data_IF_263673199170
#
_entry.id   IF_263673199170
#
_cell.length_a   1.000
_cell.length_b   1.000
_cell.length_c   1.000
_cell.angle_alpha   90.00
_cell.angle_beta   90.00
_cell.angle_gamma   90.00
#
_symmetry.space_group_name_H-M   'P 1'
#
loop_
_entity.id
_entity.type
_entity.pdbx_description
1 polymer ?
#
# COMPACT_ATOMS: atom_id res chain seq x y z
N UNK A 1 -6.31 -20.36 16.15
CA UNK A 1 -4.98 -19.24 15.04
C UNK A 1 -4.74 -17.78 15.74
N UNK A 2 -5.76 -17.67 16.10
CA UNK A 2 -6.06 -16.34 17.20
C UNK A 2 -4.61 -15.84 18.16
N UNK A 3 -4.41 -17.37 18.62
CA UNK A 3 -3.08 -16.95 19.87
C UNK A 3 -1.93 -16.66 18.81
N UNK A 4 -1.64 -17.00 18.47
CA UNK A 4 0.07 -16.88 17.34
C UNK A 4 0.42 -15.51 17.77
N UNK A 5 -0.67 -14.62 17.12
CA UNK A 5 -0.18 -12.88 17.15
C UNK A 5 -0.13 -12.56 18.61
N UNK A 6 -1.33 -12.33 19.48
CA UNK A 6 -2.12 -12.24 20.67
C UNK A 6 0.01 -12.02 21.71
N UNK A 7 0.07 -13.61 21.31
CA UNK A 7 1.47 -14.34 22.40
C UNK A 7 2.82 -13.28 21.85
N UNK A 8 3.08 -12.56 20.77
CA UNK A 8 3.59 -11.54 20.16
C UNK A 8 3.50 -10.39 19.89
N UNK A 9 2.21 -9.95 20.25
CA UNK A 9 1.85 -8.36 19.71
C UNK A 9 3.10 -7.73 20.37
N UNK A 10 3.34 -6.24 19.97
CA UNK A 10 4.18 -5.91 20.24
C UNK A 10 3.48 -4.99 21.36
N UNK A 11 3.93 -4.51 22.56
CA UNK A 11 3.73 -3.90 23.51
C UNK A 11 3.98 -1.91 22.59
N UNK A 12 2.62 -1.54 22.91
CA UNK A 12 2.10 -0.12 22.53
C UNK A 12 2.26 0.78 23.70
N UNK A 13 3.25 1.50 23.98
CA UNK A 13 3.75 1.92 24.96
C UNK A 13 3.06 3.73 25.02
N UNK A 14 3.40 4.12 23.80
CA UNK A 14 3.03 5.66 23.26
C UNK A 14 1.49 6.16 23.32
N UNK A 15 0.94 5.49 24.25
CA UNK A 15 -0.77 5.72 23.90
C UNK A 15 -0.38 6.85 25.52
N UNK A 16 0.74 6.96 26.50
CA UNK A 16 0.65 7.33 27.00
C UNK A 16 0.80 9.09 27.10
N UNK A 17 1.88 9.32 25.73
CA UNK A 17 1.93 10.65 25.34
C UNK A 17 0.54 11.44 25.17
N UNK A 18 -0.53 11.16 25.34
CA UNK A 18 -1.53 11.61 24.57
C UNK A 18 -1.48 12.24 25.27
N UNK A 19 -1.76 14.04 25.22
CA UNK A 19 -2.43 14.71 25.55
C UNK A 19 -3.64 15.22 25.17
N UNK A 20 -4.41 14.66 24.98
CA UNK A 20 -6.04 14.34 24.56
C UNK A 20 -6.63 16.01 24.12
N UNK A 21 -5.56 15.95 23.03
CA UNK A 21 -6.02 17.53 22.27
C UNK A 21 -7.02 17.10 21.15
N UNK A 22 -7.33 16.33 20.75
CA UNK A 22 -8.50 15.83 19.74
C UNK A 22 -7.55 16.30 18.39
N UNK A 23 -6.46 16.56 17.80
CA UNK A 23 -6.35 17.28 16.68
C UNK A 23 -6.25 16.18 15.66
N UNK A 24 -5.58 14.98 16.31
CA UNK A 24 -6.12 13.82 15.17
C UNK A 24 -7.75 13.33 14.41
N UNK A 25 -8.25 13.54 15.90
CA UNK A 25 -9.90 13.72 15.03
C UNK A 25 -10.25 14.20 14.06
N UNK A 26 -9.84 15.62 14.11
CA UNK A 26 -10.05 16.37 12.90
C UNK A 26 -9.96 16.46 11.59
N UNK A 27 -8.20 15.71 11.82
CA UNK A 27 -7.74 15.31 10.59
C UNK A 27 -7.79 14.04 10.06
N UNK A 28 -8.67 13.09 10.98
CA UNK A 28 -9.23 11.85 10.43
C UNK A 28 -10.49 11.77 9.33
N UNK A 29 -10.07 11.17 8.17
CA UNK A 29 -10.86 11.41 7.27
C UNK A 29 -12.19 10.80 7.18
N UNK A 30 -11.73 9.77 7.71
CA UNK A 30 -13.30 8.48 8.75
C UNK A 30 -14.15 9.44 9.66
N UNK A 31 -13.41 10.52 10.25
CA UNK A 31 -14.43 10.88 11.19
C UNK A 31 -15.07 11.75 10.46
N UNK A 32 -14.82 12.83 10.07
CA UNK A 32 -15.46 13.70 9.15
C UNK A 32 -15.97 13.02 7.91
N UNK A 33 -16.06 11.87 7.97
CA UNK A 33 -17.06 10.94 6.90
C UNK A 33 -18.50 10.05 7.59
N UNK A 34 -18.08 9.84 8.67
CA UNK A 34 -18.71 8.75 9.38
C UNK A 34 -19.02 9.05 11.07
N UNK A 35 -20.26 9.45 11.37
CA UNK A 35 -20.44 9.80 12.35
C UNK A 35 -20.65 8.92 13.50
N UNK A 36 -20.30 7.88 13.11
CA UNK A 36 -20.25 6.38 13.88
C UNK A 36 -19.21 6.41 14.35
N UNK A 37 -17.96 6.85 13.91
CA UNK A 37 -16.98 6.81 14.19
C UNK A 37 -16.29 7.66 15.07
N UNK A 38 -15.78 7.48 16.24
CA UNK A 38 -15.27 8.22 17.60
C UNK A 38 -14.35 9.11 17.29
N UNK A 39 -13.37 8.93 16.29
CA UNK A 39 -12.48 9.55 15.86
C UNK A 39 -11.07 8.09 16.47
N UNK A 40 -10.26 8.95 16.02
CA UNK A 40 -8.94 8.16 16.54
C UNK A 40 -8.33 7.94 18.00
N UNK A 41 -8.69 9.26 18.33
CA UNK A 41 -8.17 9.48 19.91
C UNK A 41 -8.82 8.23 20.72
N UNK A 42 -10.12 8.71 20.43
CA UNK A 42 -11.34 7.33 20.86
C UNK A 42 -10.72 5.61 20.97
N UNK A 43 -10.57 5.67 19.62
CA UNK A 43 -10.52 4.25 19.45
C UNK A 43 -9.13 3.64 19.47
N UNK A 44 -7.75 5.11 19.44
CA UNK A 44 -6.61 4.64 19.79
C UNK A 44 -6.33 4.27 21.47
N UNK A 45 -5.91 5.84 22.05
CA UNK A 45 -4.87 5.72 23.21
C UNK A 45 -6.14 5.67 24.30
N UNK A 46 -7.48 6.28 24.35
CA UNK A 46 -8.26 6.18 25.43
C UNK A 46 -8.78 4.62 25.01
N UNK A 47 -8.65 4.09 23.92
CA UNK A 47 -9.34 2.77 24.32
C UNK A 47 -8.21 1.91 24.49
N UNK A 48 -6.65 1.92 24.29
CA UNK A 48 -6.08 1.27 25.02
C UNK A 48 -5.94 1.26 26.29
N UNK A 49 -6.24 2.81 27.64
CA UNK A 49 -6.17 2.51 28.28
C UNK A 49 -7.39 1.78 29.16
N UNK A 50 -8.38 1.74 28.31
CA UNK A 50 -9.72 0.92 28.82
C UNK A 50 -9.10 -0.94 28.37
N UNK A 51 -8.53 -1.09 27.38
CA UNK A 51 -7.76 -2.41 27.29
C UNK A 51 -7.06 -3.04 28.29
N UNK A 52 -5.83 -2.42 28.74
CA UNK A 52 -4.96 -2.56 29.83
C UNK A 52 -6.09 -3.04 30.97
N UNK A 53 -7.32 -2.23 31.60
CA UNK A 53 -7.31 -2.49 32.52
C UNK A 53 -8.74 -3.54 32.14
N UNK A 54 -9.49 -3.78 31.02
CA UNK A 54 -10.19 -5.07 30.91
C UNK A 54 -9.84 -5.48 29.51
N UNK A 55 -8.92 -6.94 29.29
CA UNK A 55 -8.05 -7.68 28.37
C UNK A 55 -9.34 -8.04 27.33
N UNK A 56 -10.92 -8.06 27.97
CA UNK A 56 -12.05 -8.32 26.70
C UNK A 56 -12.85 -6.98 26.47
N UNK A 57 -12.24 -6.45 26.33
CA UNK A 57 -12.95 -4.67 26.32
C UNK A 57 -12.61 -4.54 24.41
N UNK A 58 -13.34 -4.68 24.09
CA UNK A 58 -13.16 -4.85 22.59
C UNK A 58 -14.09 -3.16 21.75
N UNK A 59 -13.85 -2.83 20.99
CA UNK A 59 -14.48 -1.36 21.09
C UNK A 59 -14.55 -1.67 18.87
N UNK A 60 -15.84 -2.34 18.63
CA UNK A 60 -15.90 -2.60 17.20
C UNK A 60 -15.73 -1.09 16.49
N UNK A 61 -15.98 -0.04 16.62
CA UNK A 61 -14.92 1.35 16.10
C UNK A 61 -14.27 0.98 15.49
N UNK A 62 -12.83 0.16 16.51
CA UNK A 62 -11.64 -0.52 15.66
C UNK A 62 -11.61 -0.57 14.09
N UNK A 63 -13.15 -1.44 13.69
CA UNK A 63 -12.95 -1.89 12.06
C UNK A 63 -13.16 -0.39 11.05
N UNK A 64 -13.78 0.49 11.67
CA UNK A 64 -13.65 1.72 10.54
C UNK A 64 -12.75 2.57 10.46
N UNK A 65 -11.73 2.01 11.54
CA UNK A 65 -10.63 2.72 11.14
C UNK A 65 -9.79 2.39 9.85
N UNK A 66 -9.03 3.25 8.33
CA UNK A 66 -8.43 2.57 7.55
C UNK A 66 -7.31 2.80 7.65
N UNK A 67 -6.29 2.93 8.77
CA UNK A 67 -5.19 2.71 8.91
C UNK A 67 -4.30 3.56 7.98
N UNK A 68 -4.72 4.91 7.60
CA UNK A 68 -3.96 5.91 6.48
C UNK A 68 -2.90 6.81 7.83
N UNK A 69 -2.59 6.66 8.96
CA UNK A 69 -1.33 7.46 9.23
C UNK A 69 -1.78 8.99 9.94
N UNK A 70 -2.76 9.53 9.24
CA UNK A 70 -2.78 10.95 8.95
C UNK A 70 -3.05 11.54 10.61
N UNK A 71 -3.67 10.69 11.24
CA UNK A 71 -3.64 11.09 13.12
C UNK A 71 -2.43 11.05 13.46
N UNK A 72 -1.21 10.38 13.44
CA UNK A 72 -0.14 10.38 13.44
C UNK A 72 1.03 11.21 13.11
N UNK A 73 0.79 11.71 12.19
CA UNK A 73 1.33 13.01 11.28
C UNK A 73 1.03 14.37 12.02
N UNK A 74 -0.27 14.19 12.25
CA UNK A 74 -0.91 15.60 12.78
C UNK A 74 -0.91 15.36 14.33
N UNK A 75 -0.41 14.64 15.22
CA UNK A 75 0.17 14.06 16.43
C UNK A 75 1.18 15.11 17.10
N UNK A 76 1.14 16.23 16.99
CA UNK A 76 1.64 17.18 18.29
C UNK A 76 2.39 16.39 19.32
N UNK A 77 2.19 14.85 19.76
CA UNK A 77 2.92 14.48 21.57
C UNK A 77 3.36 13.15 20.41
N UNK A 78 3.73 12.70 19.21
CA UNK A 78 4.17 11.65 18.71
C UNK A 78 3.50 10.24 18.85
N UNK A 79 2.54 10.16 19.60
CA UNK A 79 1.45 9.33 19.54
C UNK A 79 1.37 8.33 18.18
N UNK A 80 1.96 7.35 18.11
CA UNK A 80 1.49 6.21 17.17
C UNK A 80 0.26 5.58 17.07
N UNK A 81 -0.84 6.27 16.98
CA UNK A 81 -2.70 6.18 17.34
C UNK A 81 -2.57 5.15 16.35
N UNK A 82 -2.48 4.93 15.08
CA UNK A 82 -2.74 3.83 13.79
C UNK A 82 -2.28 2.93 14.47
N UNK A 83 -1.10 2.73 14.51
CA UNK A 83 -0.45 1.75 15.03
C UNK A 83 -1.24 0.82 16.78
N UNK A 84 -1.33 1.71 17.07
CA UNK A 84 -2.31 1.18 18.62
C UNK A 84 -3.57 0.50 17.79
N UNK A 85 -4.06 1.29 17.04
CA UNK A 85 -5.39 0.78 16.59
C UNK A 85 -5.00 -0.62 16.00
N UNK A 86 -4.02 -0.77 14.97
CA UNK A 86 -3.55 -2.20 14.00
C UNK A 86 -3.30 -3.47 15.13
N UNK A 87 -2.91 -2.78 16.29
CA UNK A 87 -2.61 -3.79 17.45
C UNK A 87 -3.81 -4.37 17.82
N UNK A 88 -4.83 -3.57 18.52
CA UNK A 88 -5.83 -3.90 18.95
C UNK A 88 -6.60 -4.41 18.24
N UNK A 89 -6.93 -4.09 16.76
CA UNK A 89 -7.54 -5.06 15.86
C UNK A 89 -7.28 -6.20 15.77
N UNK A 90 -5.53 -6.44 15.82
CA UNK A 90 -5.18 -8.04 15.69
C UNK A 90 -5.09 -8.89 17.14
N UNK A 91 -4.96 -7.82 18.12
CA UNK A 91 -5.44 -9.09 19.72
C UNK A 91 -5.95 -8.93 19.81
N UNK A 92 -7.14 -8.31 20.13
CA UNK A 92 -8.63 -8.56 20.62
C UNK A 92 -9.82 -9.03 19.49
N UNK A 93 -9.48 -8.79 18.46
CA UNK A 93 -11.00 -8.97 18.10
C UNK A 93 -11.00 -9.99 17.97
N UNK A 94 -12.55 -11.09 17.95
CA UNK A 94 -12.84 -12.29 18.25
C UNK A 94 -13.86 -12.35 16.77
N UNK A 95 -13.29 -13.90 16.46
CA UNK A 95 -13.36 -13.91 14.42
C UNK A 95 -14.40 -14.78 14.54
N UNK A 96 -15.71 -14.48 14.93
CA UNK A 96 -16.84 -15.77 14.11
C UNK A 96 -16.88 -16.23 12.60
N UNK A 97 -16.95 -17.28 12.61
CA UNK A 97 -17.49 -17.76 11.11
C UNK A 97 -18.51 -17.54 10.57
N UNK A 98 -18.91 -16.28 9.23
CA UNK A 98 -19.12 -15.77 8.93
C UNK A 98 -19.32 -15.21 7.65
N UNK A 99 -20.20 -15.05 6.44
CA UNK A 99 -20.21 -14.40 5.14
C UNK A 99 -18.97 -13.28 5.30
N UNK A 100 -19.27 -12.30 6.08
CA UNK A 100 -18.07 -10.98 5.85
C UNK A 100 -16.80 -11.41 6.68
N UNK A 101 -16.54 -12.46 7.27
CA UNK A 101 -15.13 -13.30 7.23
C UNK A 101 -14.67 -14.06 6.19
N UNK A 102 -15.55 -15.18 5.20
CA UNK A 102 -14.87 -15.05 4.25
C UNK A 102 -14.53 -13.87 3.57
N UNK A 103 -15.48 -13.12 3.04
CA UNK A 103 -14.78 -12.13 1.93
C UNK A 103 -13.20 -11.37 2.44
N UNK A 104 -13.43 -11.19 4.06
CA UNK A 104 -12.56 -10.46 5.07
C UNK A 104 -11.12 -11.30 4.08
N UNK A 105 -11.00 -12.83 4.07
CA UNK A 105 -10.16 -14.13 4.20
C UNK A 105 -9.39 -13.76 2.33
N UNK A 106 -11.02 -13.68 1.67
CA UNK A 106 -10.52 -13.59 -0.06
C UNK A 106 -9.75 -12.45 -0.36
N UNK A 107 -10.42 -11.39 0.49
CA UNK A 107 -9.70 -9.77 -0.24
C UNK A 107 -8.13 -9.43 0.43
N UNK A 108 -7.72 -10.51 1.62
CA UNK A 108 -6.73 -10.13 2.28
C UNK A 108 -5.53 -10.82 1.95
N UNK A 109 -6.06 -12.38 1.52
CA UNK A 109 -4.77 -13.59 0.72
C UNK A 109 -4.66 -13.30 -0.22
N UNK A 110 -3.67 -12.09 -0.78
CA UNK A 110 -3.41 -11.57 -1.71
C UNK A 110 -2.74 -13.08 -2.98
N UNK A 111 -1.83 -13.52 -2.16
CA UNK A 111 -0.50 -14.30 -2.58
C UNK A 111 -1.13 -15.67 -3.05
N UNK A 112 -2.62 -16.14 -2.28
CA UNK A 112 -3.23 -17.56 -2.57
C UNK A 112 -4.14 -17.37 -3.39
N UNK A 113 -4.76 -15.79 -3.50
CA UNK A 113 -5.85 -15.20 -4.60
C UNK A 113 -5.15 -15.55 -6.05
N UNK A 114 -4.13 -14.67 -6.02
CA UNK A 114 -3.06 -14.50 -7.32
C UNK A 114 -2.68 -15.08 -7.91
N UNK A 115 -2.34 -16.70 -7.11
CA UNK A 115 -1.35 -17.71 -7.55
C UNK A 115 -2.69 -18.51 -8.20
N UNK A 116 -4.16 -18.50 -7.81
CA UNK A 116 -4.94 -19.54 -7.76
C UNK A 116 -5.68 -19.08 -9.39
N UNK A 117 -6.05 -17.38 -9.32
CA UNK A 117 -6.43 -16.64 -10.55
C UNK A 117 -6.10 -15.76 -11.53
N UNK A 118 -4.66 -15.99 -11.83
CA UNK A 118 -3.34 -15.60 -12.65
C UNK A 118 -3.56 -16.31 -13.99
N UNK A 119 -3.49 -18.18 -13.62
CA UNK A 119 -3.47 -18.71 -14.72
C UNK A 119 -4.43 -18.70 -15.42
N UNK A 120 -6.06 -18.53 -15.04
CA UNK A 120 -7.11 -18.14 -15.88
C UNK A 120 -7.83 -17.00 -15.49
N UNK A 121 -7.09 -15.87 -15.55
CA UNK A 121 -7.12 -14.54 -15.43
C UNK A 121 -8.17 -14.09 -16.29
N UNK A 122 -8.56 -14.26 -17.49
CA UNK A 122 -9.17 -14.07 -18.49
C UNK A 122 -10.98 -14.29 -17.96
N UNK A 123 -11.10 -15.42 -17.55
CA UNK A 123 -11.83 -15.85 -17.23
C UNK A 123 -12.62 -15.22 -16.03
N UNK A 124 -11.61 -15.47 -15.26
CA UNK A 124 -11.56 -14.55 -13.56
C UNK A 124 -11.86 -12.46 -13.98
N UNK A 125 -11.47 -12.58 -14.18
CA UNK A 125 -11.26 -11.12 -14.95
C UNK A 125 -12.85 -10.96 -15.45
N UNK A 126 -13.45 -11.32 -16.48
CA UNK A 126 -14.40 -11.57 -16.95
C UNK A 126 -15.84 -11.91 -16.20
N UNK A 127 -15.84 -12.75 -15.27
CA UNK A 127 -16.61 -12.86 -14.03
C UNK A 127 -17.15 -12.09 -13.31
N UNK A 128 -15.81 -11.77 -12.34
CA UNK A 128 -15.87 -10.88 -11.81
C UNK A 128 -16.58 -9.12 -12.41
N UNK A 129 -16.17 -8.81 -13.60
CA UNK A 129 -16.95 -7.49 -14.13
C UNK A 129 -18.54 -8.01 -14.56
N UNK A 130 -19.07 -9.11 -14.39
CA UNK A 130 -20.41 -9.28 -14.89
C UNK A 130 -21.13 -8.73 -13.78
N UNK A 131 -21.99 -8.07 -14.34
CA UNK A 131 -23.25 -7.41 -13.10
C UNK A 131 -24.08 -8.11 -11.79
N UNK A 132 -24.64 -9.46 -12.68
CA UNK A 132 -24.85 -10.46 -12.05
C UNK A 132 -24.22 -10.67 -11.29
N UNK A 133 -22.98 -11.58 -11.33
CA UNK A 133 -22.25 -11.89 -10.43
C UNK A 133 -21.68 -10.76 -9.37
N UNK A 134 -21.52 -9.58 -9.66
CA UNK A 134 -21.29 -8.45 -8.73
C UNK A 134 -22.68 -8.62 -7.57
N UNK A 135 -23.76 -8.61 -8.28
CA UNK A 135 -24.86 -8.57 -7.30
C UNK A 135 -24.93 -9.94 -6.28
N UNK A 136 -24.73 -11.00 -6.88
CA UNK A 136 -24.48 -12.03 -6.00
C UNK A 136 -23.41 -12.20 -5.00
N UNK A 137 -21.95 -11.59 -5.50
CA UNK A 137 -21.46 -11.21 -4.27
C UNK A 137 -21.88 -10.42 -3.44
N UNK A 138 -22.16 -9.05 -4.17
CA UNK A 138 -23.07 -8.22 -2.87
C UNK A 138 -24.09 -8.94 -1.92
N UNK A 139 -24.69 -9.60 -2.30
CA UNK A 139 -25.22 -10.31 -1.14
C UNK A 139 -24.99 -11.24 -0.34
N UNK A 140 -24.30 -12.14 -0.99
CA UNK A 140 -23.54 -13.62 -0.32
C UNK A 140 -22.61 -13.06 0.40
N UNK A 141 -21.55 -12.27 0.25
CA UNK A 141 -20.74 -11.94 1.39
C UNK A 141 -20.28 -10.39 1.63
N UNK A 142 -21.11 -9.47 0.78
CA UNK A 142 -21.55 -7.71 1.38
C UNK A 142 -19.81 -7.61 0.47
N UNK A 143 -19.67 -7.81 -0.67
CA UNK A 143 -18.32 -6.86 -1.58
C UNK A 143 -19.60 -6.00 -2.56
N UNK A 144 -19.61 -4.84 -2.11
CA UNK A 144 -20.52 -3.56 -3.18
C UNK A 144 -20.36 -3.96 -4.57
N UNK A 145 -21.59 -3.95 -5.27
CA UNK A 145 -22.03 -4.37 -6.03
C UNK A 145 -21.32 -3.55 -7.38
N UNK A 146 -21.37 -1.76 -6.62
CA UNK A 146 -20.45 -0.64 -7.72
C UNK A 146 -19.23 -1.26 -7.73
N UNK A 147 -18.56 -1.46 -6.97
CA UNK A 147 -16.81 -1.75 -6.91
C UNK A 147 -16.38 -2.86 -8.01
N UNK A 148 -15.48 -2.63 -8.56
CA UNK A 148 -14.89 -3.62 -9.35
C UNK A 148 -13.79 -4.15 -8.90
N UNK A 149 -13.53 -5.67 -9.06
CA UNK A 149 -12.22 -6.17 -8.14
C UNK A 149 -10.73 -5.75 -8.83
N UNK A 150 -9.60 -5.82 -8.32
CA UNK A 150 -8.93 -5.30 -9.09
C UNK A 150 -8.16 -7.12 -10.34
N UNK A 151 -8.62 -6.59 -10.95
CA UNK A 151 -7.94 -7.59 -12.19
C UNK A 151 -6.52 -8.55 -12.46
N UNK A 152 -7.02 -9.82 -12.58
CA UNK A 152 -5.47 -9.99 -12.52
C UNK A 152 -4.93 -10.49 -13.79
N UNK A 153 -3.32 -10.12 -14.22
CA UNK A 153 -2.71 -10.55 -15.15
C UNK A 153 -2.32 -11.78 -15.67
N UNK A 154 -2.82 -11.69 -17.03
CA UNK A 154 -2.05 -13.40 -17.50
C UNK A 154 -0.59 -13.71 -17.38
N UNK A 155 -0.27 -14.37 -16.82
CA UNK A 155 0.81 -14.45 -15.89
C UNK A 155 1.86 -13.72 -14.57
N UNK A 156 2.67 -14.00 -13.96
CA UNK A 156 2.85 -13.59 -13.45
C UNK A 156 4.53 -12.67 -13.37
N UNK A 157 4.55 -11.57 -12.55
CA UNK A 157 5.68 -10.72 -13.24
C UNK A 157 7.04 -11.57 -12.97
N UNK A 158 6.68 -12.41 -12.26
CA UNK A 158 8.08 -13.10 -11.33
C UNK A 158 8.64 -14.41 -12.57
N UNK A 159 7.04 -14.89 -13.00
CA UNK A 159 7.54 -15.74 -14.47
C UNK A 159 8.07 -15.18 -15.43
N UNK A 160 8.08 -13.66 -15.99
CA UNK A 160 8.45 -13.50 -17.50
C UNK A 160 10.03 -12.63 -16.42
N UNK A 161 10.37 -12.25 -15.58
CA UNK A 161 11.47 -12.33 -15.00
C UNK A 161 12.35 -13.11 -14.70
N UNK A 162 12.44 -14.21 -14.76
CA UNK A 162 12.95 -15.68 -14.68
C UNK A 162 13.47 -15.92 -16.07
N UNK A 163 12.68 -14.89 -17.48
CA UNK A 163 13.95 -15.21 -19.02
C UNK A 163 14.86 -14.17 -18.47
N UNK A 164 14.89 -12.63 -17.64
CA UNK A 164 16.00 -11.92 -17.80
C UNK A 164 16.74 -11.72 -16.28
N UNK A 165 17.21 -13.26 -15.75
CA UNK A 165 18.19 -13.58 -14.95
C UNK A 165 19.32 -13.05 -15.43
N UNK A 166 20.19 -13.90 -16.46
CA UNK A 166 21.34 -13.91 -17.16
C UNK A 166 21.22 -12.41 -17.08
N UNK A 167 20.84 -11.42 -18.14
CA UNK A 167 20.61 -10.45 -18.67
C UNK A 167 20.89 -9.20 -17.35
N UNK A 168 20.34 -9.33 -16.20
CA UNK A 168 20.45 -9.00 -14.78
C UNK A 168 21.65 -9.13 -14.37
N UNK A 169 22.16 -10.10 -14.40
CA UNK A 169 22.99 -10.70 -13.50
C UNK A 169 24.76 -10.13 -14.06
N UNK A 170 24.72 -9.22 -15.18
CA UNK A 170 25.20 -9.07 -16.37
C UNK A 170 25.92 -7.46 -15.76
N UNK A 171 25.03 -7.11 -14.91
CA UNK A 171 25.18 -5.09 -14.79
C UNK A 171 25.94 -5.35 -13.42
N UNK A 172 27.42 -4.44 -13.72
CA UNK A 172 28.23 -4.30 -12.60
C UNK A 172 27.48 -3.84 -10.89
N UNK A 173 26.91 -3.34 -11.15
CA UNK A 173 25.87 -2.96 -9.72
C UNK A 173 24.32 -3.03 -9.90
N UNK A 174 23.75 -3.70 -8.68
CA UNK A 174 22.61 -4.48 -8.90
C UNK A 174 22.11 -4.06 -7.32
N UNK A 175 20.67 -4.20 -7.18
CA UNK A 175 20.04 -3.81 -5.94
C UNK A 175 18.87 -5.02 -6.15
N UNK A 176 18.59 -5.45 -5.03
CA UNK A 176 17.31 -6.23 -4.78
C UNK A 176 15.90 -5.58 -5.18
N UNK A 177 14.80 -6.25 -5.44
CA UNK A 177 13.42 -5.85 -5.67
C UNK A 177 12.35 -6.42 -4.66
N UNK A 178 11.87 -5.78 -4.10
CA UNK A 178 10.42 -6.53 -3.27
C UNK A 178 9.24 -5.74 -4.46
N UNK A 179 8.71 -6.43 -5.00
CA UNK A 179 7.85 -5.96 -6.19
C UNK A 179 6.45 -6.24 -5.68
N UNK A 180 6.05 -6.96 -4.47
CA UNK A 180 4.69 -6.86 -3.96
C UNK A 180 4.18 -7.63 -5.15
N UNK A 181 2.76 -8.08 -4.31
CA UNK A 181 1.56 -8.97 -4.68
C UNK A 181 1.10 -8.13 -6.05
N UNK A 182 1.01 -6.80 -5.87
CA UNK A 182 0.00 -5.87 -7.20
C UNK A 182 1.35 -6.05 -8.16
N UNK A 183 2.16 -5.40 -8.85
CA UNK A 183 3.24 -6.21 -9.20
C UNK A 183 3.35 -7.31 -9.72
N UNK A 184 3.23 -8.44 -9.39
CA UNK A 184 3.34 -9.64 -9.43
C UNK A 184 1.86 -10.40 -9.60
N UNK A 185 0.67 -9.85 -9.87
CA UNK A 185 -0.16 -10.58 -9.69
C UNK A 185 -1.64 -9.79 -10.76
N UNK A 186 -1.62 -8.00 -10.71
CA UNK A 186 -2.20 -6.76 -10.97
C UNK A 186 -1.65 -6.28 -12.38
N UNK A 187 -0.55 -5.89 -11.94
CA UNK A 187 0.14 -5.08 -12.98
C UNK A 187 2.01 -5.21 -13.08
N UNK A 188 2.24 -6.80 -13.75
CA UNK A 188 3.52 -6.97 -13.86
C UNK A 188 4.37 -5.79 -15.02
N UNK A 189 3.58 -4.88 -15.76
CA UNK A 189 4.27 -3.82 -16.47
C UNK A 189 5.15 -2.99 -15.58
N UNK A 190 4.63 -2.50 -14.07
CA UNK A 190 5.31 -1.79 -13.74
C UNK A 190 6.75 -2.60 -13.12
N UNK A 191 6.38 -3.48 -12.82
CA UNK A 191 8.32 -4.05 -12.68
C UNK A 191 8.78 -4.68 -13.62
N UNK A 192 8.73 -4.52 -14.85
CA UNK A 192 8.95 -4.39 -16.19
C UNK A 192 9.73 -2.72 -16.52
N UNK A 193 8.93 -2.09 -16.06
CA UNK A 193 9.27 -0.50 -16.69
C UNK A 193 10.34 -0.03 -15.48
N UNK A 194 10.19 -0.34 -14.09
CA UNK A 194 11.02 -0.50 -13.05
C UNK A 194 12.21 -0.91 -13.58
N UNK A 195 12.46 -2.30 -14.30
CA UNK A 195 13.58 -2.79 -14.44
C UNK A 195 14.55 -1.86 -15.62
N UNK A 196 13.63 -1.29 -17.07
CA UNK A 196 13.84 -0.35 -18.02
C UNK A 196 14.66 0.58 -17.24
N UNK A 197 13.90 1.34 -16.66
CA UNK A 197 14.51 2.66 -15.91
C UNK A 197 16.05 2.42 -15.10
N UNK A 198 15.98 1.46 -14.04
CA UNK A 198 17.09 0.62 -13.30
C UNK A 198 18.08 0.33 -14.40
N UNK A 199 17.89 0.03 -15.54
CA UNK A 199 19.01 -0.76 -16.82
C UNK A 199 19.44 0.45 -17.37
N UNK A 200 18.79 1.72 -17.58
CA UNK A 200 19.20 2.57 -18.39
C UNK A 200 19.99 3.00 -17.62
N UNK A 201 19.97 3.57 -16.07
CA UNK A 201 20.92 3.70 -14.80
C UNK A 201 22.46 2.51 -15.03
N UNK A 202 22.53 2.31 -15.30
CA UNK A 202 23.13 0.86 -15.54
C UNK A 202 23.51 0.13 -14.15
N UNK A 203 22.31 0.03 -13.95
CA UNK A 203 22.32 -0.99 -12.51
C UNK A 203 20.94 -2.29 -12.83
N UNK A 204 21.89 -3.42 -12.42
CA UNK A 204 20.96 -4.58 -12.60
C UNK A 204 19.62 -5.09 -11.38
N UNK A 205 19.11 -5.43 -11.56
CA UNK A 205 17.43 -5.94 -10.57
C UNK A 205 17.96 -7.11 -10.43
N UNK A 206 18.06 -7.10 -9.27
CA UNK A 206 17.42 -9.25 -8.29
C UNK A 206 16.55 -9.12 -8.19
N UNK A 207 15.18 -10.22 -7.72
CA UNK A 207 14.33 -10.39 -7.05
C UNK A 207 15.11 -11.19 -5.90
N UNK A 208 14.00 -10.83 -4.15
CA UNK A 208 14.19 -11.40 -3.64
C UNK A 208 13.99 -13.27 -4.04
N UNK A 209 14.13 -14.36 -3.56
CA UNK A 209 14.38 -16.05 -3.73
C UNK A 209 12.80 -15.93 -3.55
N UNK A 210 12.22 -15.39 -1.98
CA UNK A 210 10.93 -15.83 -1.64
C UNK A 210 10.18 -14.53 -1.07
N UNK A 211 9.12 -14.04 -2.18
CA UNK A 211 8.83 -12.83 -1.21
C UNK A 211 7.40 -13.88 -1.15
N UNK A 212 6.68 -12.85 0.16
CA UNK A 212 5.09 -12.66 -0.02
C UNK A 212 4.85 -11.30 0.59
N UNK A 213 3.58 -11.37 0.40
CA UNK A 213 2.74 -10.21 0.39
C UNK A 213 3.04 -9.47 1.65
N UNK A 214 3.69 -8.34 1.98
CA UNK A 214 3.70 -7.04 2.56
C UNK A 214 2.82 -7.15 3.70
N UNK A 215 1.87 -7.78 4.14
CA UNK A 215 0.62 -8.05 5.16
C UNK A 215 -0.49 -6.75 4.84
N UNK A 216 -0.16 -5.47 4.34
CA UNK A 216 -1.49 -4.62 4.94
C UNK A 216 -2.65 -5.17 4.46
N UNK A 217 -3.33 -5.80 3.80
CA UNK A 217 -4.52 -6.33 3.73
C UNK A 217 -4.86 -7.21 4.58
N UNK A 218 -4.00 -8.47 5.58
CA UNK A 218 -3.97 -9.06 6.40
C UNK A 218 -4.34 -8.24 7.58
N UNK A 219 -3.47 -7.02 7.65
CA UNK A 219 -3.21 -5.91 9.08
C UNK A 219 -4.85 -5.39 8.70
N UNK A 220 -4.98 -4.57 7.91
CA UNK A 220 -6.62 -4.13 7.73
C UNK A 220 -7.79 -5.04 8.05
N UNK A 221 -7.39 -6.37 8.37
CA UNK A 221 -8.56 -7.28 8.17
C UNK A 221 -8.80 -8.37 9.33
N UNK A 222 -7.27 -7.87 10.22
CA UNK A 222 -7.33 -8.67 11.44
C UNK A 222 -6.46 -9.92 11.70
N UNK A 223 -6.05 -10.47 10.41
CA UNK A 223 -5.21 -11.64 10.16
C UNK A 223 -3.38 -11.39 10.91
N UNK A 224 -3.39 -11.24 11.32
CA UNK A 224 -2.29 -10.70 12.16
C UNK A 224 -0.89 -11.44 12.53
N UNK A 225 -1.85 -12.79 12.62
CA UNK A 225 -0.66 -14.29 12.74
C UNK A 225 -0.35 -14.65 11.81
N UNK A 226 -1.16 -14.60 10.39
CA UNK A 226 -0.95 -14.92 9.16
C UNK A 226 0.43 -13.49 8.75
N UNK A 227 -0.01 -12.62 8.54
CA UNK A 227 0.32 -11.20 8.63
C UNK A 227 2.06 -11.26 9.10
N UNK A 228 2.23 -11.16 10.16
CA UNK A 228 3.54 -11.59 11.13
C UNK A 228 4.45 -12.85 10.51
N UNK A 229 4.07 -14.22 9.83
CA UNK A 229 4.58 -15.25 9.68
C UNK A 229 5.31 -14.84 7.90
N UNK A 230 4.60 -13.96 7.38
CA UNK A 230 5.23 -13.15 5.51
C UNK A 230 6.03 -12.10 6.07
N UNK A 231 5.99 -11.50 7.06
CA UNK A 231 6.70 -10.66 7.92
C UNK A 231 8.34 -11.14 8.21
N UNK A 232 8.00 -12.42 9.02
CA UNK A 232 9.41 -13.36 9.29
C UNK A 232 10.13 -13.55 7.96
N UNK A 233 9.47 -14.65 6.96
CA UNK A 233 10.36 -15.24 6.23
C UNK A 233 10.53 -13.92 5.06
N UNK A 234 9.83 -12.13 4.61
CA UNK A 234 10.08 -11.68 3.84
C UNK A 234 11.60 -10.63 4.47
N UNK A 235 11.84 -10.37 5.72
CA UNK A 235 12.71 -9.88 6.80
C UNK A 235 14.01 -10.90 6.46
N UNK A 236 13.85 -12.49 6.79
CA UNK A 236 14.91 -13.32 6.13
C UNK A 236 15.00 -13.41 4.93
N UNK A 237 14.36 -13.45 4.04
CA UNK A 237 15.21 -12.62 2.32
C UNK A 237 15.18 -11.66 2.03
N UNK A 238 15.09 -10.35 3.05
CA UNK A 238 15.88 -9.10 2.84
C UNK A 238 17.17 -8.95 3.35
N UNK A 239 17.25 -9.39 4.38
CA UNK A 239 18.46 -10.12 5.24
C UNK A 239 19.77 -10.49 4.53
N UNK A 240 19.12 -11.76 3.57
CA UNK A 240 20.33 -12.03 2.63
C UNK A 240 20.53 -11.29 1.69
N UNK A 241 19.45 -10.88 1.19
CA UNK A 241 20.08 -9.02 -0.39
C UNK A 241 20.82 -8.66 0.83
N UNK A 242 20.50 -7.60 1.99
CA UNK A 242 21.11 -6.92 1.94
C UNK A 242 22.63 -7.05 2.93
N UNK A 243 22.44 -8.23 3.88
CA UNK A 243 24.02 -9.03 4.51
C UNK A 243 25.03 -9.13 3.48
N UNK A 244 24.13 -10.78 3.07
CA UNK A 244 25.15 -11.00 2.14
C UNK A 244 25.61 -10.68 0.78
N UNK A 245 24.50 -9.98 -0.08
CA UNK A 245 24.82 -9.63 -1.46
C UNK A 245 25.27 -7.89 -1.29
N UNK A 246 25.25 -7.31 -0.03
CA UNK A 246 24.90 -5.77 -0.11
C UNK A 246 24.44 -4.94 -0.92
N UNK A 247 23.05 -5.63 -1.06
CA UNK A 247 21.69 -4.72 -2.17
C UNK A 247 20.96 -4.07 -1.26
N UNK A 248 20.88 -2.86 -1.72
CA UNK A 248 19.37 -1.93 -1.34
C UNK A 248 18.18 -2.89 -1.98
N UNK A 249 17.41 -2.73 -0.74
CA UNK A 249 15.80 -3.09 -1.31
C UNK A 249 14.84 -2.55 -1.72
N UNK A 250 14.78 -2.31 -3.05
CA UNK A 250 13.85 -1.35 -3.39
C UNK A 250 12.31 -1.56 -3.66
N UNK A 251 11.08 -0.62 -3.33
CA UNK A 251 9.84 -1.23 -3.64
C UNK A 251 9.35 0.07 -4.65
N UNK A 252 8.71 -0.24 -5.35
CA UNK A 252 7.62 0.38 -6.24
C UNK A 252 6.57 0.64 -5.46
N UNK A 253 5.75 -0.12 -4.27
CA UNK A 253 4.79 0.36 -3.75
C UNK A 253 4.91 1.21 -2.33
N UNK A 254 4.49 2.50 -2.32
CA UNK A 254 4.71 3.13 -1.02
C UNK A 254 4.51 2.40 -0.03
N UNK A 255 2.60 1.61 -0.28
CA UNK A 255 2.20 1.00 1.24
C UNK A 255 2.96 -0.48 1.60
N UNK A 256 3.56 -0.96 0.26
CA UNK A 256 4.98 -2.18 0.97
C UNK A 256 6.07 -1.32 1.45
N UNK A 257 6.66 -0.40 1.25
CA UNK A 257 7.67 0.12 1.77
C UNK A 257 7.43 0.80 3.07
N UNK A 258 6.27 1.21 3.61
CA UNK A 258 5.87 1.67 4.87
C UNK A 258 5.83 0.55 5.64
N UNK A 259 5.20 -0.41 5.02
CA UNK A 259 4.79 -1.85 5.84
C UNK A 259 6.15 -2.38 6.25
N UNK A 260 7.09 -2.40 5.38
CA UNK A 260 8.39 -3.18 5.14
C UNK A 260 9.03 -2.50 7.04
N UNK A 261 9.16 -0.96 6.90
CA UNK A 261 9.53 -0.45 7.57
C UNK A 261 9.32 0.36 9.06
N UNK A 262 8.30 -0.04 9.39
CA UNK A 262 7.42 0.72 10.36
C UNK A 262 6.61 -0.38 10.67
N UNK A 263 5.83 -1.24 10.18
CA UNK A 263 4.64 -1.96 10.20
C UNK A 263 5.31 -3.31 11.13
N UNK A 264 5.85 -3.68 10.88
CA UNK A 264 6.88 -4.78 10.73
C UNK A 264 7.21 -4.43 12.17
N UNK A 265 7.52 -3.78 12.35
CA UNK A 265 8.24 -3.71 14.11
C UNK A 265 7.19 -3.00 15.01
N UNK A 266 5.95 -2.23 14.37
CA UNK A 266 5.27 -1.87 15.67
C UNK A 266 4.09 -2.45 15.62
N UNK A 267 3.79 -3.09 14.49
CA UNK A 267 2.34 -3.41 14.49
C UNK A 267 2.50 -4.86 14.45
N UNK A 268 3.45 -5.53 14.10
CA UNK A 268 3.61 -7.36 14.18
C UNK A 268 4.55 -7.65 15.11
N UNK A 269 5.13 -6.89 15.62
CA UNK A 269 6.79 -6.93 16.52
C UNK A 269 7.67 -8.28 15.63
N UNK A 270 7.95 -7.52 14.61
CA UNK A 270 9.19 -8.39 13.69
C UNK A 270 9.87 -7.56 13.50
N UNK A 271 11.30 -7.65 14.30
CA UNK A 271 12.67 -6.84 14.23
C UNK A 271 13.06 -6.36 12.77
N UNK A 272 13.68 -5.40 12.77
CA UNK A 272 14.13 -4.98 11.10
C UNK A 272 15.02 -4.04 11.22
N UNK A 273 15.28 -3.70 12.63
CA UNK A 273 16.40 -2.27 12.67
C UNK A 273 17.52 -2.78 11.91
N UNK A 274 18.46 -3.87 11.78
CA UNK A 274 19.77 -3.98 10.93
C UNK A 274 19.28 -4.32 9.36
N UNK A 275 18.12 -4.34 8.88
CA UNK A 275 17.92 -4.18 7.49
C UNK A 275 17.10 -3.19 7.14
N UNK A 276 16.81 -2.54 8.07
CA UNK A 276 15.58 -1.33 7.52
C UNK A 276 16.16 0.23 6.80
N UNK A 277 17.83 0.66 7.27
CA UNK A 277 18.22 1.56 6.71
C UNK A 277 18.15 1.43 5.05
N UNK A 278 18.09 0.06 4.75
CA UNK A 278 18.64 -0.81 3.14
C UNK A 278 17.33 -0.84 2.50
N UNK A 279 16.47 -0.57 2.87
CA UNK A 279 15.01 -0.23 2.51
C UNK A 279 14.87 0.88 1.90
N UNK A 280 14.57 1.26 0.78
CA UNK A 280 13.95 2.10 0.26
C UNK A 280 12.94 2.53 -0.74
N UNK A 281 12.49 3.11 -0.62
CA UNK A 281 11.27 3.44 -1.80
C UNK A 281 11.87 4.06 -3.18
N UNK A 282 11.56 3.51 -4.36
CA UNK A 282 11.91 3.73 -5.60
C UNK A 282 12.47 5.66 -6.05
N UNK A 283 11.64 6.33 -5.41
CA UNK A 283 11.95 7.44 -6.04
C UNK A 283 12.94 8.34 -5.21
N UNK A 284 12.95 7.65 -4.05
CA UNK A 284 14.25 8.26 -3.18
C UNK A 284 15.11 7.77 -3.53
N UNK A 285 15.39 6.86 -3.91
CA UNK A 285 16.21 6.16 -4.43
C UNK A 285 17.28 6.87 -6.03
N UNK A 286 15.72 6.52 -7.13
CA UNK A 286 16.08 7.51 -8.17
C UNK A 286 16.99 8.97 -7.92
N UNK A 287 16.31 9.80 -6.71
CA UNK A 287 16.75 11.17 -6.99
C UNK A 287 17.85 11.21 -6.06
N UNK A 288 18.96 10.02 -5.66
CA UNK A 288 20.12 9.71 -5.13
C UNK A 288 20.86 9.98 -6.15
N UNK A 289 20.39 8.80 -7.00
CA UNK A 289 21.43 8.40 -8.35
C UNK A 289 21.48 9.72 -9.56
N UNK A 290 20.16 10.47 -9.57
CA UNK A 290 20.03 11.77 -9.93
C UNK A 290 21.07 12.82 -9.54
N UNK A 291 21.14 12.83 -8.41
CA UNK A 291 22.28 13.90 -7.12
C UNK A 291 23.32 13.64 -7.52
N UNK A 292 23.92 12.27 -8.03
CA UNK A 292 25.41 12.05 -8.04
C UNK A 292 25.54 11.91 -9.62
N UNK A 293 24.88 12.31 -10.06
CA UNK A 293 25.27 12.53 -11.63
C UNK A 293 25.10 11.81 -12.75
N UNK A 294 24.09 10.73 -11.87
CA UNK A 294 23.58 9.03 -13.20
C UNK A 294 22.23 9.47 -13.42
N UNK A 295 22.15 9.98 -14.64
CA UNK A 295 21.24 10.66 -15.35
C UNK A 295 20.18 9.80 -16.33
N UNK A 296 19.04 9.73 -16.42
CA UNK A 296 18.50 9.08 -17.15
C UNK A 296 18.59 10.00 -19.13
N UNK A 297 18.84 9.48 -19.79
CA UNK A 297 18.66 10.30 -21.31
C UNK A 297 17.11 9.96 -21.78
N UNK A 298 16.56 10.81 -21.35
CA UNK A 298 15.33 11.43 -21.53
C UNK A 298 15.02 12.44 -22.71
N UNK A 299 13.95 11.94 -23.75
CA UNK A 299 12.93 12.86 -24.49
C UNK A 299 11.77 13.59 -24.02
N UNK A 300 11.47 14.70 -24.26
CA UNK A 300 10.19 15.36 -23.66
C UNK A 300 9.07 14.40 -23.81
N UNK A 301 8.38 14.93 -22.73
CA UNK A 301 6.82 13.99 -22.59
C UNK A 301 5.56 15.26 -22.25
N UNK A 302 5.44 15.89 -23.13
CA UNK A 302 4.65 17.00 -23.85
C UNK A 302 3.24 16.54 -23.21
N UNK A 303 3.18 16.02 -21.80
CA UNK A 303 1.77 15.61 -21.29
C UNK A 303 1.68 16.60 -19.83
N UNK A 304 0.06 17.06 -19.37
CA UNK A 304 0.27 17.27 -18.83
C UNK A 304 -0.73 16.14 -17.35
N UNK A 305 -0.13 16.25 -16.16
CA UNK A 305 -0.24 14.76 -15.19
C UNK A 305 -0.69 16.08 -14.41
N UNK A 306 -1.72 14.92 -13.39
CA UNK A 306 -2.33 15.37 -11.85
C UNK A 306 -1.82 14.70 -10.88
N UNK A 307 -1.38 14.72 -10.21
CA UNK A 307 -0.72 13.76 -9.03
C UNK A 307 -1.35 13.96 -7.65
N UNK A 308 -1.75 12.64 -7.52
CA UNK A 308 -2.18 12.18 -6.05
C UNK A 308 -1.39 12.12 -5.16
N UNK A 309 -0.82 12.66 -3.46
CA UNK A 309 -0.15 12.13 -2.39
C UNK A 309 -0.59 11.00 -1.61
N UNK A 310 -0.45 9.55 -1.98
CA UNK A 310 -0.92 8.50 -1.15
C UNK A 310 -0.19 8.52 -0.02
N UNK A 311 -1.35 8.69 1.28
CA UNK A 311 -1.15 8.59 2.51
C UNK A 311 0.56 8.26 3.26
N UNK A 312 0.74 6.84 3.05
CA UNK A 312 1.86 6.31 3.79
C UNK A 312 2.84 6.69 2.86
N UNK A 313 2.98 7.52 1.92
CA UNK A 313 4.19 8.12 0.87
C UNK A 313 4.76 9.53 1.90
N UNK A 314 2.94 10.56 2.21
CA UNK A 314 2.64 11.22 2.99
C UNK A 314 3.67 10.68 4.76
N UNK A 315 2.99 10.08 4.90
CA UNK A 315 3.39 9.73 6.32
C UNK A 315 5.27 9.00 6.59
N UNK A 316 5.73 8.51 5.57
CA UNK A 316 7.28 8.25 5.37
C UNK A 316 7.80 9.35 4.70
N UNK A 317 7.44 10.61 4.51
CA UNK A 317 8.37 11.68 4.23
C UNK A 317 8.87 11.66 2.86
N UNK A 318 8.49 10.61 2.13
CA UNK A 318 8.94 10.56 0.23
C UNK A 318 8.40 11.01 -0.24
N UNK A 319 7.35 12.36 -0.38
CA UNK A 319 6.04 12.52 -1.32
C UNK A 319 7.43 13.44 -2.32
N UNK A 320 8.36 14.39 -1.81
CA UNK A 320 9.23 15.65 -2.14
C UNK A 320 10.36 14.15 -3.39
N UNK A 321 10.62 13.51 -2.77
CA UNK A 321 11.71 12.67 -3.62
C UNK A 321 10.77 12.43 -4.94
N UNK A 322 9.08 11.96 -4.90
CA UNK A 322 8.78 11.69 -6.20
C UNK A 322 8.82 13.21 -7.14
N UNK A 323 8.49 14.13 -6.28
CA UNK A 323 8.12 15.20 -6.72
C UNK A 323 9.20 15.26 -7.52
N UNK A 324 10.55 15.76 -7.23
CA UNK A 324 11.78 15.97 -7.60
C UNK A 324 12.45 15.56 -8.80
N UNK A 325 11.55 13.89 -8.56
CA UNK A 325 11.84 12.98 -9.89
C UNK A 325 11.05 12.96 -11.00
N UNK A 326 9.91 13.51 -10.58
CA UNK A 326 9.04 13.69 -11.70
C UNK A 326 9.46 14.90 -12.55
N UNK A 327 9.60 16.53 -11.55
CA UNK A 327 10.27 17.59 -12.40
C UNK A 327 11.75 17.55 -13.46
N UNK A 328 12.29 16.15 -13.49
CA UNK A 328 13.10 15.67 -14.41
C UNK A 328 12.79 15.62 -15.87
N UNK A 329 11.28 14.97 -15.71
CA UNK A 329 11.02 14.58 -16.80
C UNK A 329 11.15 15.91 -18.16
N UNK A 330 11.31 15.83 -19.15
CA UNK A 330 11.54 17.48 -19.68
C UNK A 330 9.90 17.53 -20.53
N UNK A 331 9.37 18.32 -20.70
CA UNK A 331 7.94 19.12 -20.85
C UNK A 331 6.79 18.11 -20.23
N UNK A 332 7.27 17.95 -18.73
CA UNK A 332 5.98 17.42 -18.19
C UNK A 332 5.52 18.86 -17.57
N UNK A 333 4.06 18.88 -17.68
CA UNK A 333 3.38 19.63 -16.94
C UNK A 333 2.77 19.12 -15.22
N UNK A 334 3.29 19.18 -14.68
CA UNK A 334 2.98 18.75 -13.15
C UNK A 334 2.11 19.44 -12.29
N UNK A 335 0.96 18.90 -12.40
CA UNK A 335 -0.14 19.53 -11.07
C UNK A 335 0.53 18.89 -9.98
N UNK A 336 0.30 19.46 -8.64
CA UNK A 336 0.15 18.52 -7.62
C UNK A 336 -1.35 18.70 -6.45
N UNK A 337 -1.95 17.98 -6.68
CA UNK A 337 -3.05 18.35 -5.62
C UNK A 337 -2.88 18.59 -4.19
N UNK A 338 -4.05 18.95 -3.53
CA UNK A 338 -3.82 18.82 -2.20
C UNK A 338 -3.38 17.29 -2.01
N UNK A 339 -3.58 17.17 -0.48
CA UNK A 339 -3.25 15.94 0.13
C UNK A 339 -4.31 15.32 0.82
N UNK A 340 -5.53 14.59 -0.17
CA UNK A 340 -6.63 14.42 0.21
C UNK A 340 -6.67 12.43 0.32
N UNK A 341 -7.35 11.92 1.04
CA UNK A 341 -7.50 10.34 0.82
C UNK A 341 -8.54 9.77 -0.44
N UNK A 342 -7.65 8.50 -1.07
CA UNK A 342 -8.90 8.84 -2.39
C UNK A 342 -10.36 7.04 -1.82
N UNK A 343 -10.01 6.97 0.03
CA UNK A 343 -11.24 6.46 0.75
C UNK A 343 -11.04 5.07 0.12
N UNK A 344 -10.19 4.40 -0.45
CA UNK A 344 -10.21 3.09 -0.83
C UNK A 344 -9.95 2.50 0.20
N UNK A 345 -8.95 2.76 0.59
CA UNK A 345 -8.04 2.14 2.07
C UNK A 345 -7.72 0.54 2.50
N UNK A 346 -6.89 0.23 1.31
CA UNK A 346 -6.88 -1.14 0.50
C UNK A 346 -8.22 -2.24 0.68
N UNK A 347 -8.54 -2.59 1.30
CA UNK A 347 -9.57 -3.39 1.09
C UNK A 347 -11.68 -2.49 1.93
N UNK A 348 -10.91 -1.80 2.57
CA UNK A 348 -11.82 -1.09 3.22
C UNK A 348 -13.39 -0.78 2.47
N UNK A 349 -13.28 0.03 1.09
CA UNK A 349 -13.80 0.67 0.35
C UNK A 349 -14.19 -0.43 -0.55
N UNK A 350 -14.28 -2.11 -0.89
CA UNK A 350 -15.54 -2.73 -1.33
C UNK A 350 -16.19 -3.29 -0.23
N UNK A 351 -16.10 -3.27 1.19
CA UNK A 351 -17.29 -3.93 1.68
C UNK A 351 -18.05 -3.12 1.47
N UNK A 352 -19.34 -3.80 1.82
CA UNK A 352 -20.56 -2.92 1.43
C UNK A 352 -20.91 -2.16 2.94
N UNK A 353 -20.64 -2.29 4.04
CA UNK A 353 -20.84 -1.28 5.08
C UNK A 353 -20.36 0.14 5.16
N UNK A 354 -18.95 0.02 4.48
CA UNK A 354 -17.54 1.30 4.52
C UNK A 354 -18.11 1.81 2.88
N UNK A 355 -18.28 1.35 1.78
CA UNK A 355 -18.74 1.77 0.18
C UNK A 355 -18.87 3.04 0.54
N UNK A 356 -20.41 3.69 1.37
CA UNK A 356 -20.57 5.37 1.23
C UNK A 356 -19.66 6.29 1.93
N UNK A 357 -19.41 5.57 3.33
CA UNK A 357 -18.49 6.04 3.65
C UNK A 357 -16.86 6.78 3.14
N UNK A 358 -16.28 5.51 2.22
CA UNK A 358 -15.30 5.52 0.98
C UNK A 358 -15.71 6.21 -0.49
N UNK A 359 -16.47 6.30 -0.40
CA UNK A 359 -16.78 7.57 -1.40
C UNK A 359 -16.90 9.07 -1.06
N UNK A 360 -17.41 9.29 -0.27
CA UNK A 360 -17.98 10.35 0.96
C UNK A 360 -15.99 10.94 0.95
N UNK A 361 -15.04 10.55 1.14
CA UNK A 361 -13.53 10.46 1.64
C UNK A 361 -13.12 10.80 0.22
N UNK A 362 -13.07 10.19 -0.56
CA UNK A 362 -12.39 10.46 -2.10
C UNK A 362 -13.16 11.65 -2.84
N UNK A 363 -14.50 12.26 -2.81
CA UNK A 363 -15.40 12.35 -3.78
C UNK A 363 -14.50 13.98 -3.61
N UNK A 364 -13.80 15.01 -2.69
CA UNK A 364 -13.29 15.84 -2.84
C UNK A 364 -11.67 15.85 -4.16
N UNK A 365 -10.70 14.31 -3.74
CA UNK A 365 -10.04 13.82 -4.82
C UNK A 365 -10.48 13.84 -6.38
N UNK A 366 -11.94 13.12 -6.32
CA UNK A 366 -12.19 12.73 -7.46
C UNK A 366 -12.31 14.44 -8.86
N UNK A 367 -12.98 14.55 -8.00
CA UNK A 367 -13.51 16.41 -8.23
C UNK A 367 -12.64 16.92 -8.86
N UNK A 368 -11.45 17.39 -8.05
CA UNK A 368 -9.66 17.97 -8.92
C UNK A 368 -9.52 16.92 -9.44
N UNK A 369 -9.64 15.93 -9.64
CA UNK A 369 -9.02 14.99 -10.53
C UNK A 369 -9.92 15.26 -12.29
N UNK A 370 -10.54 15.60 -11.89
CA UNK A 370 -11.74 15.76 -13.23
C UNK A 370 -11.76 17.00 -13.38
N UNK A 371 -11.17 18.45 -12.61
CA UNK A 371 -11.08 19.31 -12.85
C UNK A 371 -9.95 19.83 -13.36
N UNK A 372 -9.06 18.80 -13.26
CA UNK A 372 -7.52 19.04 -13.22
C UNK A 372 -7.34 18.88 -15.20
N UNK A 373 -8.08 18.32 -15.86
CA UNK A 373 -8.38 18.33 -17.30
C UNK A 373 -6.64 17.37 -17.98
N UNK A 374 -6.72 16.60 -17.44
CA UNK A 374 -5.24 15.70 -17.49
C UNK A 374 -5.19 14.54 -18.65
N UNK A 375 -3.68 14.77 -18.86
CA UNK A 375 -4.09 13.18 -19.38
C UNK A 375 -3.47 12.37 -18.75
N UNK A 376 -3.41 12.41 -17.48
CA UNK A 376 -3.12 10.86 -16.67
C UNK A 376 -3.17 11.44 -15.41
N UNK A 377 -3.67 10.54 -14.71
CA UNK A 377 -3.46 10.98 -13.24
C UNK A 377 -2.09 10.19 -12.79
N UNK A 378 -1.36 10.40 -11.58
CA UNK A 378 -0.18 9.97 -11.56
C UNK A 378 -0.11 9.63 -9.45
N UNK A 379 -0.09 8.40 -9.37
CA UNK A 379 0.39 7.83 -7.66
C UNK A 379 1.15 6.68 -7.14
N UNK A 380 1.53 6.57 -6.28
CA UNK A 380 2.23 5.68 -5.47
C UNK A 380 2.00 4.55 -4.54
N UNK A 381 0.31 4.24 -5.21
CA UNK A 381 -0.19 3.70 -4.97
C UNK A 381 -1.41 2.62 -5.15
N UNK A 382 -1.20 1.51 -5.46
CA UNK A 382 -1.97 0.76 -6.41
C UNK A 382 -3.37 0.53 -5.74
N UNK A 383 -3.88 0.90 -4.73
CA UNK A 383 -5.24 1.08 -4.24
C UNK A 383 -6.02 2.73 -4.11
N UNK A 384 -5.02 4.02 -4.52
CA UNK A 384 -5.46 4.98 -4.84
C UNK A 384 -5.83 4.88 -6.18
N UNK A 385 -4.33 3.98 -7.23
CA UNK A 385 -5.10 3.94 -8.51
C UNK A 385 -6.11 3.11 -8.99
N UNK A 386 -6.98 2.16 -8.32
CA UNK A 386 -8.03 1.40 -8.49
C UNK A 386 -9.32 2.56 -8.58
N UNK A 387 -8.96 3.04 -7.32
CA UNK A 387 -10.22 3.96 -6.80
C UNK A 387 -10.25 5.67 -7.76
N UNK A 388 -9.39 5.73 -8.13
CA UNK A 388 -9.37 7.04 -9.15
C UNK A 388 -9.94 6.80 -10.78
N UNK A 389 -9.53 5.82 -11.13
CA UNK A 389 -9.78 5.06 -12.58
C UNK A 389 -11.40 4.67 -12.37
N UNK A 390 -11.50 4.78 -11.40
CA UNK A 390 -13.11 3.77 -11.03
C UNK A 390 -14.08 4.89 -11.39
N UNK A 391 -13.65 6.16 -10.59
CA UNK A 391 -14.75 7.50 -10.17
C UNK A 391 -14.34 8.82 -11.07
N UNK A 392 -13.03 8.20 -11.71
CA UNK A 392 -12.60 9.44 -12.27
C UNK A 392 -12.64 9.52 -14.50
N UNK A 393 -12.80 7.56 -14.38
CA UNK A 393 -12.19 7.44 -15.70
C UNK A 393 -10.46 7.83 -16.51
N UNK A 394 -10.28 8.46 -15.64
CA UNK A 394 -8.24 8.73 -16.13
C UNK A 394 -7.59 7.74 -15.57
N UNK A 395 -6.98 7.59 -16.85
CA UNK A 395 -6.05 6.43 -16.64
C UNK A 395 -4.91 6.64 -15.71
N UNK A 396 -4.78 5.96 -14.45
CA UNK A 396 -3.75 6.52 -13.66
C UNK A 396 -2.32 5.59 -13.68
N UNK A 397 -1.10 6.54 -13.75
CA UNK A 397 -0.25 5.47 -13.82
C UNK A 397 1.14 5.71 -12.39
N UNK A 398 1.79 4.74 -12.41
CA UNK A 398 3.01 5.61 -11.84
C UNK A 398 4.16 6.03 -11.91
N UNK A 399 4.49 6.72 -11.14
CA UNK A 399 5.79 7.65 -11.58
C UNK A 399 7.41 7.15 -12.28
N UNK A 400 7.46 5.93 -11.90
CA UNK A 400 8.13 5.00 -12.77
C UNK A 400 7.76 4.68 -14.05
N UNK A 401 6.39 4.15 -14.51
CA UNK A 401 5.90 4.13 -15.70
C UNK A 401 5.92 5.54 -16.75
N UNK A 402 5.84 6.59 -16.25
CA UNK A 402 6.24 7.81 -16.82
C UNK A 402 7.20 8.01 -17.04
N UNK A 403 8.50 7.41 -16.32
CA UNK A 403 9.86 7.69 -16.54
C UNK A 403 10.42 7.09 -17.66
N UNK A 404 10.03 5.13 -17.62
CA UNK A 404 10.11 4.70 -18.69
C UNK A 404 9.60 5.02 -19.94
N UNK A 405 8.22 6.04 -19.86
CA UNK A 405 7.49 6.60 -21.08
C UNK A 405 8.63 7.12 -22.17
N UNK A 406 9.60 8.24 -21.05
CA UNK A 406 10.40 9.38 -21.18
C UNK A 406 11.97 9.38 -21.81
N UNK A 407 12.44 7.52 -21.42
CA UNK A 407 13.34 6.83 -21.76
C UNK A 407 13.68 6.94 -22.91
N UNK A 408 14.43 7.89 -23.68
CA UNK A 408 14.96 7.46 -25.10
C UNK A 408 15.54 5.71 -25.55
N UNK A 409 14.96 5.54 -26.46
CA UNK A 409 15.52 4.08 -27.02
C UNK A 409 16.49 4.51 -27.92
#
# INVERSE_FOLDING_TARGET
MTTYFADHAPQVTSFDHCIKCTVCTVYCPVAKANPLYPGPKQSGPDGERLRIKNADYYDEALKLCTNCKRCETACPSGVNIGDIIAVARGKYAKKTLSPKLIRDFVLSHTDLFGNLATPVAPIINRVTDNKPVKKIMHKAVGIHDHKSLPKYSHGTFRRWYKKQVSDQASYPRQISYFHGCFVNYNHPQLGKDLIKVLNALGIGVQLLEKEKCCGVPLIANGFHSKSRRNAELNIKNIEEAVIERDHTVLSTSSTCSFTLKQEYPHVLGVENDHVSHRIEYITKFLLKEFMNGNTLNMKPLNKRVVYHTPCHLARSGNVIFTLEVLKQIPGLELIVLDSECCGLAGTYGFKEENYDVSMKIGHHLFESIKSAEADFAITDCETCKWQIEENTQLETIHPVTLLAMAIAH
#
